data_IF_270973311847
#
_entry.id   IF_270973311847
#
_cell.length_a   1.000
_cell.length_b   1.000
_cell.length_c   1.000
_cell.angle_alpha   90.00
_cell.angle_beta   90.00
_cell.angle_gamma   90.00
#
_symmetry.space_group_name_H-M   'P 1'
#
loop_
_entity.id
_entity.type
_entity.pdbx_description
1 polymer ?
#
# COMPACT_ATOMS: atom_id res chain seq x y z
N UNK A 1 -65.05 50.66 -43.03
CA UNK A 1 -65.22 50.93 -41.84
C UNK A 1 -64.44 49.57 -40.73
N UNK A 2 -63.65 49.74 -39.87
CA UNK A 2 -62.30 48.29 -40.21
C UNK A 2 -63.41 47.65 -38.67
N UNK A 3 -63.48 46.10 -39.26
CA UNK A 3 -63.45 45.22 -37.98
C UNK A 3 -62.36 45.08 -37.64
N UNK A 4 -62.17 45.44 -35.80
CA UNK A 4 -60.74 44.74 -35.53
C UNK A 4 -61.40 43.60 -34.73
N UNK A 5 -60.54 42.53 -35.27
CA UNK A 5 -60.58 40.71 -34.63
C UNK A 5 -59.38 40.86 -33.64
N UNK A 6 -60.02 40.95 -32.53
CA UNK A 6 -59.12 40.75 -31.48
C UNK A 6 -58.60 38.77 -31.18
N UNK A 7 -57.02 38.92 -30.99
CA UNK A 7 -56.31 37.39 -31.09
C UNK A 7 -56.00 37.29 -29.38
N UNK A 8 -56.66 36.33 -29.01
CA UNK A 8 -56.44 35.59 -27.41
C UNK A 8 -55.26 35.32 -27.49
N UNK A 9 -54.27 36.10 -26.52
CA UNK A 9 -52.87 35.76 -26.32
C UNK A 9 -52.66 34.51 -25.18
N UNK A 10 -52.55 33.64 -26.11
CA UNK A 10 -52.53 31.77 -25.07
C UNK A 10 -51.25 32.19 -24.17
N UNK A 11 -51.12 32.63 -23.02
CA UNK A 11 -49.54 32.30 -22.24
C UNK A 11 -49.55 30.85 -22.65
N UNK A 12 -48.05 30.46 -23.24
CA UNK A 12 -47.81 29.10 -22.75
C UNK A 12 -46.77 29.31 -21.81
N UNK A 13 -46.91 28.35 -20.38
CA UNK A 13 -46.46 28.59 -19.27
C UNK A 13 -45.43 27.46 -19.59
N UNK A 14 -43.96 28.02 -19.60
CA UNK A 14 -43.00 26.79 -20.01
C UNK A 14 -42.89 26.32 -18.55
N UNK A 15 -42.54 25.07 -18.47
CA UNK A 15 -41.68 24.53 -17.13
C UNK A 15 -41.06 24.50 -16.92
N UNK A 16 -40.54 24.76 -15.56
CA UNK A 16 -39.21 25.14 -15.99
C UNK A 16 -38.59 23.75 -15.06
N UNK A 17 -37.64 23.21 -16.01
CA UNK A 17 -37.54 21.91 -15.41
C UNK A 17 -35.93 22.46 -15.00
N UNK A 18 -36.78 22.44 -13.67
CA UNK A 18 -35.30 22.27 -12.00
C UNK A 18 -34.50 20.83 -12.31
N UNK A 19 -33.31 20.83 -13.33
CA UNK A 19 -32.69 19.54 -12.94
C UNK A 19 -31.44 20.12 -11.87
N UNK A 20 -32.28 19.15 -10.46
CA UNK A 20 -31.63 18.75 -9.78
C UNK A 20 -30.68 18.03 -9.71
N UNK A 21 -29.58 18.88 -9.92
CA UNK A 21 -28.13 18.19 -9.77
C UNK A 21 -28.06 17.85 -8.17
N UNK A 22 -28.02 16.30 -8.44
CA UNK A 22 -27.37 16.36 -6.77
C UNK A 22 -26.18 16.26 -6.93
N UNK A 23 -25.50 17.36 -6.56
CA UNK A 23 -23.92 17.76 -6.27
C UNK A 23 -23.56 16.51 -5.07
N UNK A 24 -23.41 15.29 -5.46
CA UNK A 24 -23.22 14.18 -4.79
C UNK A 24 -21.62 14.79 -4.46
N UNK A 25 -21.13 15.19 -3.23
CA UNK A 25 -19.65 15.31 -2.53
C UNK A 25 -18.83 14.21 -3.02
N UNK A 26 -18.34 14.18 -4.14
CA UNK A 26 -17.65 12.72 -4.75
C UNK A 26 -16.11 12.63 -4.08
N UNK A 27 -15.53 11.68 -3.57
CA UNK A 27 -14.46 11.64 -3.25
C UNK A 27 -13.74 11.41 -4.69
N UNK A 28 -12.37 11.55 -4.23
CA UNK A 28 -11.72 10.95 -5.55
C UNK A 28 -10.68 10.57 -5.36
N UNK A 29 -10.25 9.35 -5.80
CA UNK A 29 -8.68 9.22 -5.69
C UNK A 29 -7.54 9.99 -6.92
N UNK A 30 -7.14 10.57 -6.38
CA UNK A 30 -5.70 11.46 -6.81
C UNK A 30 -4.33 11.26 -6.72
N UNK A 31 -3.82 10.74 -8.10
CA UNK A 31 -2.34 11.42 -8.02
C UNK A 31 -1.78 12.59 -7.62
N UNK A 32 -0.74 13.04 -7.14
CA UNK A 32 0.16 14.06 -7.19
C UNK A 32 1.42 14.18 -6.94
N UNK A 33 1.81 15.19 -8.06
CA UNK A 33 3.19 14.93 -8.00
C UNK A 33 3.99 15.64 -7.16
N UNK A 34 4.91 15.51 -6.88
CA UNK A 34 6.06 16.18 -5.69
C UNK A 34 5.39 16.94 -4.44
N UNK A 35 4.09 16.41 -3.62
CA UNK A 35 3.13 17.12 -2.56
C UNK A 35 4.28 17.03 -1.41
N UNK A 36 4.36 17.88 -1.00
CA UNK A 36 5.24 18.65 -0.23
C UNK A 36 3.83 18.39 1.42
N UNK A 37 2.75 19.24 1.10
CA UNK A 37 2.11 19.63 2.11
C UNK A 37 1.03 18.43 2.76
N UNK A 38 1.43 18.19 3.72
CA UNK A 38 0.50 17.64 4.66
C UNK A 38 -0.86 17.59 4.91
N UNK A 39 -1.85 18.62 4.34
CA UNK A 39 -2.25 18.91 4.48
C UNK A 39 -3.55 17.98 4.15
N UNK A 40 -2.97 17.63 3.13
CA UNK A 40 -4.27 16.58 2.31
C UNK A 40 -4.17 15.41 2.87
N UNK A 41 -4.84 14.52 2.69
CA UNK A 41 -5.41 13.24 3.01
C UNK A 41 -4.72 12.22 2.23
N UNK A 42 -3.35 11.96 2.26
CA UNK A 42 -2.89 11.06 1.86
C UNK A 42 -2.35 10.24 2.42
N UNK A 43 -3.15 9.07 1.39
CA UNK A 43 -2.92 7.57 1.82
C UNK A 43 -1.76 6.64 1.11
N UNK A 44 -0.89 6.91 0.52
CA UNK A 44 0.38 5.86 -0.09
C UNK A 44 1.34 7.17 -0.39
N UNK A 45 2.32 6.57 -0.47
CA UNK A 45 3.52 7.33 -1.11
C UNK A 45 4.34 6.46 -1.81
N UNK A 46 4.36 6.77 -3.40
CA UNK A 46 4.93 6.17 -4.16
C UNK A 46 5.93 6.59 -4.89
N UNK A 47 7.24 6.72 -4.85
CA UNK A 47 8.74 7.18 -5.37
C UNK A 47 8.19 8.80 -5.00
N UNK A 48 8.17 9.71 -5.86
CA UNK A 48 7.95 11.18 -5.86
C UNK A 48 6.39 11.16 -6.40
N UNK A 49 5.49 10.39 -6.14
CA UNK A 49 3.88 10.58 -6.12
C UNK A 49 2.92 10.13 -4.65
N UNK A 50 2.12 11.43 -4.50
CA UNK A 50 1.07 10.96 -3.51
C UNK A 50 -0.02 10.71 -3.60
N UNK A 51 -0.42 9.50 -3.40
CA UNK A 51 -2.30 9.18 -3.64
C UNK A 51 -2.64 10.07 -2.38
N UNK A 52 -3.76 10.50 -2.71
CA UNK A 52 -4.60 11.21 -1.46
C UNK A 52 -5.98 10.93 -2.15
N UNK A 53 -6.58 11.09 -1.06
CA UNK A 53 -8.21 11.57 -0.84
C UNK A 53 -8.99 12.45 -1.23
N UNK A 54 -9.25 13.32 -2.19
CA UNK A 54 -9.86 14.65 -2.28
C UNK A 54 -11.06 14.51 -2.33
N UNK A 55 -11.31 16.17 -1.84
CA UNK A 55 -13.07 16.37 -2.62
C UNK A 55 -12.70 17.38 -3.53
N UNK A 56 -14.33 18.06 -4.00
CA UNK A 56 -14.37 19.26 -4.72
C UNK A 56 -12.77 20.11 -4.31
N UNK A 57 -13.50 20.46 -2.95
CA UNK A 57 -12.90 21.81 -2.47
C UNK A 57 -10.91 21.45 -2.67
N UNK A 58 -10.57 20.26 -2.39
CA UNK A 58 -9.37 19.79 -2.00
C UNK A 58 -9.01 19.99 -3.89
N UNK A 59 -9.26 19.26 -4.97
CA UNK A 59 -9.06 19.78 -6.31
C UNK A 59 -9.16 21.14 -6.82
N UNK A 60 -9.85 21.90 -6.35
CA UNK A 60 -10.10 23.77 -6.46
C UNK A 60 -8.26 24.31 -5.92
N UNK A 61 -8.18 23.63 -4.62
CA UNK A 61 -7.23 24.06 -3.73
C UNK A 61 -5.78 23.77 -4.77
N UNK A 62 -5.42 22.60 -5.19
CA UNK A 62 -4.51 21.60 -5.92
C UNK A 62 -4.34 23.09 -7.37
N UNK A 63 -5.77 22.96 -8.14
CA UNK A 63 -5.06 23.55 -9.04
C UNK A 63 -5.03 25.60 -8.69
N UNK A 64 -5.65 25.97 -7.72
CA UNK A 64 -5.36 27.45 -7.18
C UNK A 64 -3.60 27.17 -7.07
N UNK A 65 -3.20 26.74 -6.21
CA UNK A 65 -1.53 26.46 -6.14
C UNK A 65 -0.74 26.02 -7.06
N UNK A 66 -1.39 25.49 -8.11
CA UNK A 66 -0.54 25.11 -9.75
C UNK A 66 0.73 23.98 -9.68
N UNK A 67 -0.52 22.86 -8.30
CA UNK A 67 0.20 21.89 -8.46
C UNK A 67 -0.01 20.73 -9.19
N UNK A 68 0.73 19.96 -9.95
CA UNK A 68 0.37 18.87 -10.91
C UNK A 68 -0.55 17.66 -10.40
N UNK A 69 -1.54 17.11 -10.85
CA UNK A 69 -2.31 16.46 -10.45
C UNK A 69 -3.22 15.44 -11.44
N UNK A 70 -3.71 13.81 -11.02
CA UNK A 70 -4.28 13.38 -12.05
C UNK A 70 -5.32 12.71 -11.30
N UNK A 71 -6.43 12.85 -12.15
CA UNK A 71 -7.93 12.55 -11.09
C UNK A 71 -7.64 10.83 -11.38
N UNK A 72 -7.95 9.90 -10.90
CA UNK A 72 -7.60 8.26 -10.95
C UNK A 72 -8.96 7.54 -11.08
N UNK A 73 -9.69 7.80 -10.16
CA UNK A 73 -10.78 7.49 -10.02
C UNK A 73 -12.09 8.60 -8.94
N UNK A 74 -13.20 8.08 -9.40
CA UNK A 74 -13.99 8.48 -8.29
C UNK A 74 -14.99 7.68 -7.32
N UNK A 75 -15.48 7.96 -6.37
CA UNK A 75 -16.03 7.06 -4.99
C UNK A 75 -15.13 5.58 -4.77
N UNK A 76 -13.86 6.31 -4.44
CA UNK A 76 -12.67 5.41 -4.16
C UNK A 76 -12.68 4.51 -3.40
N UNK A 77 -13.20 4.55 -2.37
CA UNK A 77 -13.98 3.77 -0.77
C UNK A 77 -15.07 2.42 -1.31
N UNK A 78 -15.85 3.07 -2.12
CA UNK A 78 -16.58 1.74 -2.53
C UNK A 78 -15.72 0.44 -3.57
N UNK A 79 -14.46 0.45 -4.22
CA UNK A 79 -13.80 -0.36 -4.80
C UNK A 79 -12.74 -1.13 -4.15
N UNK A 80 -12.09 -1.93 -5.10
CA UNK A 80 -11.25 -2.40 -4.55
C UNK A 80 -9.60 -2.07 -5.07
N UNK A 81 -8.50 -1.96 -4.67
CA UNK A 81 -7.30 -1.16 -5.13
C UNK A 81 -5.79 -2.39 -4.55
N UNK A 82 -5.73 -2.57 -5.85
CA UNK A 82 -3.87 -3.14 -5.42
C UNK A 82 -2.52 -2.50 -6.10
N UNK A 83 -1.62 -2.51 -5.11
CA UNK A 83 -0.53 -2.13 -5.57
C UNK A 83 0.76 -3.52 -6.09
N UNK A 84 0.36 -3.38 -7.63
CA UNK A 84 1.05 -4.96 -8.04
C UNK A 84 2.78 -4.57 -8.33
N UNK A 85 3.27 -4.91 -8.10
CA UNK A 85 4.79 -5.05 -8.29
C UNK A 85 5.40 -6.23 -8.70
N UNK A 86 5.77 -5.78 -10.06
CA UNK A 86 6.24 -6.90 -11.25
C UNK A 86 7.75 -6.74 -11.83
N UNK A 87 8.13 -8.49 -11.99
CA UNK A 87 9.07 -8.47 -12.06
C UNK A 87 9.56 -8.44 -13.69
N UNK A 88 8.82 -9.12 -14.32
CA UNK A 88 8.79 -9.70 -15.57
C UNK A 88 7.94 -10.17 -16.19
N UNK A 89 6.50 -9.50 -15.28
CA UNK A 89 5.17 -10.20 -16.16
C UNK A 89 4.72 -9.30 -16.63
N UNK A 90 4.04 -9.86 -18.03
CA UNK A 90 3.84 -8.81 -19.09
C UNK A 90 2.26 -8.10 -18.66
N UNK A 91 2.19 -6.53 -18.52
CA UNK A 91 1.57 -5.83 -18.48
C UNK A 91 -0.04 -6.34 -18.95
N UNK A 92 -0.04 -6.95 -19.93
CA UNK A 92 -1.08 -7.71 -20.71
C UNK A 92 -1.72 -8.89 -19.94
N UNK A 93 -1.20 -9.35 -19.42
CA UNK A 93 -1.80 -10.40 -18.04
C UNK A 93 -2.27 -9.96 -16.83
N UNK A 94 -1.24 -8.70 -16.12
CA UNK A 94 -1.79 -8.12 -14.88
C UNK A 94 -3.58 -7.07 -15.39
N UNK A 95 -3.56 -6.49 -16.80
CA UNK A 95 -4.80 -5.77 -17.21
C UNK A 95 -5.91 -6.63 -17.86
N UNK A 96 -5.60 -7.86 -17.33
CA UNK A 96 -6.61 -8.88 -17.83
C UNK A 96 -7.63 -9.17 -16.00
N UNK A 97 -6.92 -9.21 -15.02
CA UNK A 97 -7.49 -8.82 -13.71
C UNK A 97 -7.81 -8.03 -13.24
N UNK A 98 -7.53 -6.51 -14.00
CA UNK A 98 -8.72 -5.20 -13.66
C UNK A 98 -7.77 -3.78 -14.58
N UNK A 99 -8.17 -3.00 -13.98
CA UNK A 99 -8.36 -1.56 -14.73
C UNK A 99 -6.86 -1.21 -13.89
N UNK A 100 -5.97 -0.85 -15.01
CA UNK A 100 -5.00 0.00 -14.33
C UNK A 100 -5.20 1.33 -14.27
N UNK A 101 -5.21 2.00 -13.29
CA UNK A 101 -5.17 3.52 -13.21
C UNK A 101 -4.17 4.38 -13.85
N UNK A 102 -2.74 3.88 -12.98
CA UNK A 102 -1.57 4.18 -13.05
C UNK A 102 -0.43 3.44 -13.18
N UNK A 103 0.87 3.67 -13.97
CA UNK A 103 1.98 3.38 -13.76
C UNK A 103 2.83 4.17 -13.20
N UNK A 104 4.07 3.54 -12.66
CA UNK A 104 5.56 3.67 -11.48
C UNK A 104 6.59 3.00 -11.98
N UNK A 105 7.96 3.25 -11.63
CA UNK A 105 8.85 2.61 -12.06
C UNK A 105 9.00 0.82 -12.39
N UNK A 106 8.53 1.06 -10.94
CA UNK A 106 8.52 -0.46 -10.15
C UNK A 106 7.08 -0.78 -9.92
N UNK A 107 6.25 -0.48 -10.10
CA UNK A 107 4.63 -0.78 -9.50
C UNK A 107 3.50 -0.25 -10.55
N UNK A 108 2.27 -0.95 -10.27
CA UNK A 108 1.08 -0.16 -11.09
C UNK A 108 0.02 -0.29 -9.76
N UNK A 109 -0.66 0.45 -10.39
CA UNK A 109 -1.86 1.06 -9.18
C UNK A 109 -3.07 0.33 -10.24
N UNK A 110 -3.77 -0.83 -9.78
CA UNK A 110 -4.98 -1.94 -10.02
C UNK A 110 -6.11 -0.87 -9.47
N UNK A 111 -7.21 -1.13 -10.41
CA UNK A 111 -8.59 -1.35 -9.24
C UNK A 111 -9.22 -2.74 -10.12
N UNK A 112 -9.20 -3.91 -8.76
CA UNK A 112 -9.78 -4.48 -9.19
C UNK A 112 -11.14 -5.54 -8.58
N UNK A 113 -11.82 -6.09 -8.44
CA UNK A 113 -12.63 -6.98 -7.82
C UNK A 113 -11.93 -8.17 -6.86
N UNK A 114 -12.48 -8.75 -5.75
CA UNK A 114 -12.04 -9.61 -5.02
C UNK A 114 -12.26 -11.24 -5.71
N UNK A 115 -12.93 -11.59 -6.51
CA UNK A 115 -12.72 -12.56 -7.32
C UNK A 115 -11.93 -12.42 -8.74
N UNK A 116 -10.96 -11.75 -8.56
CA UNK A 116 -9.64 -11.44 -10.07
C UNK A 116 -8.50 -11.24 -9.08
N UNK A 117 -8.72 -11.40 -7.65
CA UNK A 117 -7.81 -11.61 -7.04
C UNK A 117 -6.62 -12.74 -6.91
N UNK A 118 -7.44 -13.67 -7.22
CA UNK A 118 -7.28 -15.00 -7.49
C UNK A 118 -6.17 -15.39 -8.61
N UNK A 119 -7.24 -14.89 -9.60
CA UNK A 119 -6.54 -14.81 -11.24
C UNK A 119 -4.86 -13.92 -10.86
N UNK A 120 -4.99 -13.03 -10.14
CA UNK A 120 -3.90 -12.48 -10.35
C UNK A 120 -2.50 -12.64 -9.17
N UNK A 121 -2.67 -13.29 -8.42
CA UNK A 121 -2.10 -14.37 -7.30
C UNK A 121 -1.27 -15.57 -8.67
N UNK A 122 -2.17 -15.71 -9.41
CA UNK A 122 -1.13 -16.88 -10.09
C UNK A 122 0.01 -16.57 -11.14
N UNK A 123 -0.22 -14.90 -10.88
CA UNK A 123 0.87 -14.41 -11.82
C UNK A 123 2.22 -14.09 -10.56
N UNK A 124 3.17 -13.78 -11.17
CA UNK A 124 4.60 -13.80 -10.55
C UNK A 124 4.88 -12.33 -10.01
N UNK A 125 3.77 -11.57 -9.36
CA UNK A 125 3.81 -10.63 -9.22
C UNK A 125 3.78 -10.49 -7.35
N UNK A 126 4.07 -9.76 -6.64
CA UNK A 126 3.92 -9.00 -5.51
C UNK A 126 2.88 -8.30 -5.33
N UNK A 127 1.83 -7.93 -3.83
CA UNK A 127 0.48 -7.61 -4.05
C UNK A 127 0.33 -7.36 -2.83
N UNK A 128 0.18 -5.79 -3.01
CA UNK A 128 -0.03 -4.61 -1.45
C UNK A 128 -1.37 -4.03 -1.84
N UNK A 129 -2.35 -4.26 -0.94
CA UNK A 129 -3.60 -3.69 -0.93
C UNK A 129 -3.37 -2.51 -0.66
N UNK A 130 -4.06 -1.17 -1.36
CA UNK A 130 -4.10 -0.14 -0.96
C UNK A 130 -5.47 0.62 0.30
N UNK A 131 -4.72 0.73 1.20
CA UNK A 131 -6.44 1.29 2.35
C UNK A 131 -6.39 2.85 2.24
N UNK A 132 -7.24 2.95 2.70
CA UNK A 132 -7.76 4.55 2.87
C UNK A 132 -7.27 5.54 4.02
N UNK A 133 -6.47 4.68 5.13
CA UNK A 133 -6.26 5.20 6.01
C UNK A 133 -4.69 6.29 6.06
N UNK A 134 -5.19 7.75 6.44
CA UNK A 134 -4.03 8.38 6.22
C UNK A 134 -2.24 7.96 6.51
N UNK A 135 -1.43 8.09 5.82
CA UNK A 135 -0.45 8.62 6.13
C UNK A 135 -0.50 8.67 7.14
N UNK A 136 0.02 8.59 8.72
CA UNK A 136 0.68 9.43 9.44
C UNK A 136 2.07 9.92 9.95
N UNK A 137 2.32 11.04 9.11
CA UNK A 137 3.93 11.61 9.84
C UNK A 137 3.71 11.97 10.58
N UNK A 138 5.19 11.28 11.39
CA UNK A 138 5.57 11.68 12.44
C UNK A 138 6.40 12.63 12.77
N UNK A 139 5.87 13.63 12.42
CA UNK A 139 7.28 15.11 12.54
C UNK A 139 8.13 15.31 13.48
N UNK A 140 7.52 14.10 14.71
CA UNK A 140 8.95 14.29 15.11
C UNK A 140 9.03 12.48 16.06
N UNK A 141 10.04 11.89 15.68
CA UNK A 141 9.78 10.91 16.23
C UNK A 141 10.09 10.74 17.75
N UNK A 142 9.34 10.18 17.79
CA UNK A 142 8.45 10.30 19.63
C UNK A 142 10.00 9.93 20.53
N UNK A 143 10.65 9.16 20.17
CA UNK A 143 11.68 9.00 20.84
C UNK A 143 12.92 9.40 19.92
N UNK A 144 13.00 11.01 19.86
CA UNK A 144 14.27 11.20 19.38
C UNK A 144 15.87 10.43 20.51
N UNK A 145 15.98 9.48 19.26
CA UNK A 145 17.23 8.01 19.49
C UNK A 145 18.34 9.44 20.13
N UNK A 146 19.19 10.10 21.20
CA UNK A 146 19.90 10.59 21.12
C UNK A 146 20.83 9.67 21.12
N UNK A 147 21.34 9.59 19.92
CA UNK A 147 22.48 9.03 19.66
C UNK A 147 24.06 8.73 20.07
N UNK A 148 23.91 10.35 21.25
CA UNK A 148 24.78 10.67 21.83
C UNK A 148 24.96 10.25 23.52
N UNK A 149 23.85 9.46 23.45
CA UNK A 149 23.33 8.14 24.99
C UNK A 149 23.92 6.49 24.99
N UNK A 150 24.48 6.33 23.51
CA UNK A 150 24.58 5.12 23.36
C UNK A 150 25.51 5.39 24.35
N UNK A 151 25.90 5.14 25.73
CA UNK A 151 27.05 4.79 26.61
C UNK A 151 27.43 3.62 26.02
N UNK A 152 28.38 2.96 25.65
CA UNK A 152 28.79 1.67 25.37
C UNK A 152 27.93 0.45 26.25
N UNK A 153 26.58 0.02 26.15
CA UNK A 153 25.84 -0.48 27.08
C UNK A 153 27.04 -1.99 27.25
N UNK A 154 27.74 -2.14 28.54
CA UNK A 154 28.24 -2.98 28.47
C UNK A 154 28.35 -3.99 28.64
N UNK A 155 27.03 -3.81 28.62
CA UNK A 155 26.06 -5.75 28.57
C UNK A 155 25.65 -6.25 27.26
N UNK A 156 25.61 -5.45 26.51
CA UNK A 156 25.51 -5.89 25.10
C UNK A 156 26.89 -5.69 24.78
N UNK A 157 27.95 -5.21 24.82
CA UNK A 157 29.35 -5.29 24.61
C UNK A 157 29.81 -6.92 25.19
N UNK A 158 29.42 -7.23 26.06
CA UNK A 158 30.02 -8.22 26.97
C UNK A 158 29.28 -9.61 26.39
N UNK A 159 28.24 -9.24 25.82
CA UNK A 159 26.92 -10.61 25.58
C UNK A 159 28.09 -10.70 23.44
N UNK A 160 28.16 -9.57 23.28
CA UNK A 160 28.64 -9.78 21.53
C UNK A 160 29.92 -10.35 21.95
N UNK A 161 31.30 -10.19 22.77
CA UNK A 161 32.25 -10.23 22.81
C UNK A 161 32.16 -11.99 23.40
N UNK A 162 31.26 -12.05 24.08
CA UNK A 162 31.08 -13.68 24.50
C UNK A 162 30.60 -14.45 23.28
N UNK A 163 30.52 -14.43 22.28
CA UNK A 163 29.92 -14.93 20.96
C UNK A 163 31.38 -15.75 20.57
N UNK A 164 31.72 -16.97 20.50
CA UNK A 164 32.25 -17.61 19.77
C UNK A 164 32.05 -17.66 18.38
N UNK A 165 33.17 -17.02 17.45
CA UNK A 165 32.63 -17.76 16.00
C UNK A 165 32.85 -19.13 15.91
N UNK A 166 33.90 -19.84 16.62
CA UNK A 166 34.27 -20.89 16.28
C UNK A 166 32.85 -21.56 16.84
N UNK A 167 32.32 -21.56 17.79
CA UNK A 167 31.14 -22.56 18.12
C UNK A 167 29.83 -22.08 16.94
N UNK A 168 29.82 -21.04 16.54
CA UNK A 168 29.11 -20.93 15.51
C UNK A 168 29.17 -21.53 14.23
N UNK A 169 30.27 -21.81 13.71
CA UNK A 169 31.23 -22.26 12.37
C UNK A 169 31.08 -23.80 13.12
N UNK A 170 30.86 -24.42 14.10
CA UNK A 170 30.67 -25.93 14.65
C UNK A 170 29.31 -26.26 14.41
N UNK A 171 28.59 -25.56 14.69
CA UNK A 171 27.03 -25.63 14.56
C UNK A 171 26.82 -25.71 13.47
N UNK A 172 27.03 -25.09 12.20
CA UNK A 172 26.47 -24.78 11.34
C UNK A 172 27.22 -25.98 10.19
N UNK A 173 28.61 -26.54 10.13
CA UNK A 173 28.90 -27.45 10.09
C UNK A 173 28.05 -28.76 10.50
N UNK A 174 27.93 -28.83 11.45
CA UNK A 174 27.32 -29.78 12.29
C UNK A 174 26.11 -30.32 11.64
N UNK A 175 24.76 -29.27 11.19
CA UNK A 175 24.03 -28.97 10.36
C UNK A 175 23.76 -29.43 8.83
N UNK A 176 24.89 -28.93 8.78
CA UNK A 176 25.32 -29.08 6.90
C UNK A 176 25.96 -30.74 6.56
N UNK A 177 26.56 -31.70 7.92
CA UNK A 177 26.39 -33.08 7.60
C UNK A 177 25.46 -33.48 8.01
N UNK A 178 24.30 -33.24 8.02
CA UNK A 178 23.46 -33.87 8.14
C UNK A 178 22.42 -34.21 7.12
N UNK A 179 22.09 -35.59 6.68
CA UNK A 179 22.00 -36.18 5.12
C UNK A 179 21.21 -34.77 4.19
N UNK A 180 19.97 -34.40 5.07
CA UNK A 180 19.03 -33.34 4.34
C UNK A 180 18.41 -32.97 5.60
N UNK A 181 17.64 -32.00 5.42
CA UNK A 181 16.94 -30.56 6.54
C UNK A 181 15.41 -30.86 5.98
N UNK A 182 15.08 -31.44 4.87
CA UNK A 182 13.49 -31.67 4.53
C UNK A 182 12.71 -32.10 5.93
N UNK A 183 12.17 -31.60 6.54
CA UNK A 183 10.91 -31.86 7.58
C UNK A 183 10.31 -32.99 7.19
N UNK A 184 10.00 -34.20 6.48
CA UNK A 184 9.56 -35.30 6.09
C UNK A 184 10.44 -36.44 6.42
N UNK A 185 11.73 -35.91 6.55
CA UNK A 185 12.54 -37.14 6.35
C UNK A 185 13.33 -37.63 7.88
N UNK A 186 13.96 -38.16 8.60
CA UNK A 186 14.28 -39.02 9.67
C UNK A 186 15.61 -38.05 10.38
N UNK A 187 16.58 -37.67 9.03
CA UNK A 187 17.32 -36.95 9.29
C UNK A 187 17.17 -36.01 9.97
N UNK A 188 15.92 -35.06 9.50
CA UNK A 188 15.64 -33.22 9.84
C UNK A 188 14.66 -34.40 11.49
N UNK A 189 13.78 -34.85 11.77
CA UNK A 189 12.49 -35.36 12.78
C UNK A 189 13.67 -35.74 13.79
N UNK A 190 14.57 -37.01 13.84
CA UNK A 190 14.71 -37.14 14.90
C UNK A 190 16.33 -36.99 14.91
N UNK A 191 17.33 -36.94 14.25
CA UNK A 191 18.75 -36.62 14.07
C UNK A 191 19.18 -34.72 14.43
N UNK A 192 18.46 -34.01 13.54
CA UNK A 192 18.26 -32.89 13.64
C UNK A 192 17.69 -32.10 14.92
N UNK A 193 16.39 -32.30 14.97
CA UNK A 193 15.59 -31.81 15.83
C UNK A 193 15.71 -31.84 17.42
N UNK A 194 16.60 -33.65 17.58
CA UNK A 194 16.95 -33.98 18.71
C UNK A 194 18.56 -33.06 19.36
N UNK A 195 19.32 -33.03 17.98
CA UNK A 195 20.33 -32.80 18.17
C UNK A 195 20.60 -30.93 18.93
N UNK A 196 19.52 -29.77 18.00
CA UNK A 196 19.18 -29.06 18.52
C UNK A 196 18.59 -28.65 19.88
N UNK A 197 17.83 -29.57 19.93
CA UNK A 197 17.25 -29.82 21.62
C UNK A 197 18.03 -29.99 22.74
N UNK A 198 18.79 -31.20 22.42
CA UNK A 198 20.13 -31.58 23.24
C UNK A 198 21.21 -30.42 23.73
N UNK A 199 21.55 -29.67 22.68
CA UNK A 199 22.23 -28.14 22.61
C UNK A 199 21.73 -27.28 23.48
N UNK A 200 20.18 -27.12 23.26
CA UNK A 200 19.50 -26.25 24.30
C UNK A 200 19.94 -26.74 26.41
N UNK A 201 19.06 -27.56 26.26
CA UNK A 201 19.25 -28.32 27.07
C UNK A 201 20.28 -28.16 27.98
N UNK A 202 22.01 -28.74 26.96
CA UNK A 202 23.31 -28.55 27.73
C UNK A 202 23.56 -27.01 27.72
N UNK A 203 22.77 -25.95 27.45
CA UNK A 203 22.88 -24.77 28.05
C UNK A 203 21.90 -24.27 28.74
N UNK A 204 21.00 -25.35 29.69
CA UNK A 204 20.04 -25.21 30.69
C UNK A 204 18.93 -24.26 30.12
N UNK A 205 18.70 -24.47 29.08
CA UNK A 205 16.93 -23.74 28.46
C UNK A 205 16.18 -25.10 28.50
N UNK A 206 15.55 -25.59 29.96
CA UNK A 206 14.47 -26.42 29.91
C UNK A 206 13.43 -25.96 29.92
N UNK A 207 13.18 -25.13 29.85
CA UNK A 207 11.87 -24.19 29.30
C UNK A 207 10.88 -25.24 28.41
#
# INVERSE_FOLDING_TARGET
MILMKGENMRRFIFPTLFIFNFIFAGEYLVRVDNLKDKRFHIVELIENHALIIANEMDIVNLEQEGIVFKILDENPRAKYYQIVYYLDEDLSNIAQCGDILDQYEDCLLLRTTEDRLIELNRLRVELRRLTFDPVRFIDKDPYPLKINSLAPDTIIQKIVSAVSQDSVRASILRLQRMYTRYTTTDSNKIVAVNWIKNKLLSYGCDS
#
